data_IF_069212340140
#
_entry.id   IF_069212340140
#
_cell.length_a   1.000
_cell.length_b   1.000
_cell.length_c   1.000
_cell.angle_alpha   90.00
_cell.angle_beta   90.00
_cell.angle_gamma   90.00
#
_symmetry.space_group_name_H-M   'P 1'
#
loop_
_entity.id
_entity.type
_entity.pdbx_description
1 polymer ?
#
# COMPACT_ATOMS: atom_id res chain seq x y z
N UNK A 1 -26.13 9.20 -28.80
CA UNK A 1 -26.82 10.02 -27.81
C UNK A 1 -27.22 8.77 -26.46
N UNK A 2 -26.80 9.59 -25.07
CA UNK A 2 -27.20 8.59 -24.10
C UNK A 2 -28.00 9.78 -23.49
N UNK A 3 -29.27 8.51 -23.10
CA UNK A 3 -30.59 8.77 -22.48
C UNK A 3 -30.48 9.77 -21.37
N UNK A 4 -31.37 10.83 -20.95
CA UNK A 4 -31.13 12.03 -19.69
C UNK A 4 -31.15 11.35 -18.41
N UNK A 5 -32.15 10.11 -18.83
CA UNK A 5 -31.85 9.29 -17.05
C UNK A 5 -30.68 8.37 -16.80
N UNK A 6 -29.59 8.25 -17.72
CA UNK A 6 -28.24 7.93 -17.41
C UNK A 6 -27.31 8.99 -17.33
N UNK A 7 -27.63 10.00 -17.35
CA UNK A 7 -26.30 10.98 -16.66
C UNK A 7 -26.49 11.14 -15.23
N UNK A 8 -24.79 10.71 -14.76
CA UNK A 8 -24.48 10.52 -13.44
C UNK A 8 -24.05 12.37 -13.27
N UNK A 9 -25.13 13.13 -12.21
CA UNK A 9 -25.04 14.18 -11.89
C UNK A 9 -25.14 15.31 -12.65
N UNK A 10 -24.65 16.27 -12.85
CA UNK A 10 -25.08 17.32 -13.85
C UNK A 10 -24.09 17.50 -14.88
N UNK A 11 -24.65 17.88 -16.66
CA UNK A 11 -24.24 17.94 -18.09
C UNK A 11 -23.06 18.91 -17.53
N UNK A 12 -21.89 18.75 -17.70
CA UNK A 12 -20.78 19.59 -17.86
C UNK A 12 -20.11 19.97 -16.35
N UNK A 13 -20.62 19.13 -15.55
CA UNK A 13 -20.19 18.83 -14.35
C UNK A 13 -19.31 17.71 -13.78
N UNK A 14 -18.73 16.82 -14.69
CA UNK A 14 -18.06 15.52 -14.54
C UNK A 14 -17.44 15.02 -13.26
N UNK A 15 -16.50 16.09 -13.63
CA UNK A 15 -15.06 16.70 -12.65
C UNK A 15 -15.62 16.30 -11.36
N UNK A 16 -16.86 16.96 -11.05
CA UNK A 16 -17.03 16.54 -9.69
C UNK A 16 -17.30 15.28 -9.21
N UNK A 17 -17.94 14.45 -10.14
CA UNK A 17 -18.80 13.31 -9.95
C UNK A 17 -17.12 12.50 -9.36
N UNK A 18 -16.04 12.32 -10.47
CA UNK A 18 -14.98 12.02 -10.39
C UNK A 18 -14.34 12.16 -9.25
N UNK A 19 -13.99 13.98 -8.47
CA UNK A 19 -13.45 14.18 -7.54
C UNK A 19 -13.98 13.55 -6.31
N UNK A 20 -15.17 13.52 -6.30
CA UNK A 20 -15.84 13.12 -4.86
C UNK A 20 -15.66 11.55 -4.41
N UNK A 21 -15.11 10.73 -5.57
CA UNK A 21 -15.10 9.39 -5.07
C UNK A 21 -13.35 9.17 -5.26
N UNK A 22 -13.04 10.05 -5.42
CA UNK A 22 -11.80 10.00 -5.28
C UNK A 22 -10.98 9.86 -3.84
N UNK A 23 -11.60 10.64 -3.14
CA UNK A 23 -11.01 10.49 -1.48
C UNK A 23 -11.77 9.17 -1.19
N UNK A 24 -12.80 8.04 -1.11
CA UNK A 24 -13.34 7.07 -0.88
C UNK A 24 -12.02 5.81 -1.46
N UNK A 25 -11.74 6.19 -3.01
CA UNK A 25 -10.84 5.16 -3.81
C UNK A 25 -9.80 5.53 -2.69
N UNK A 26 -8.75 6.53 -2.81
CA UNK A 26 -8.03 6.33 -1.95
C UNK A 26 -7.73 5.58 -0.15
N UNK A 27 -8.80 6.15 0.58
CA UNK A 27 -9.04 5.37 1.47
C UNK A 27 -9.08 3.72 1.60
N UNK A 28 -9.76 3.29 0.57
CA UNK A 28 -10.38 1.79 0.10
C UNK A 28 -8.86 1.28 0.10
N UNK A 29 -8.58 1.74 -1.19
CA UNK A 29 -7.47 1.19 -2.25
C UNK A 29 -6.14 0.69 -1.33
N UNK A 30 -6.34 1.83 -0.12
CA UNK A 30 -5.32 1.57 1.14
C UNK A 30 -5.04 0.05 1.68
N UNK A 31 -6.16 -0.69 1.48
CA UNK A 31 -5.89 -1.82 1.72
C UNK A 31 -5.57 -2.97 0.86
N UNK A 32 -5.29 -2.40 -0.17
CA UNK A 32 -4.66 -3.21 -0.99
C UNK A 32 -2.73 -4.09 -0.69
N UNK A 33 -2.07 -2.78 -0.31
CA UNK A 33 -0.70 -2.87 0.15
C UNK A 33 -0.63 -3.48 1.31
N UNK A 34 -1.97 -3.19 2.29
CA UNK A 34 -1.49 -3.89 3.35
C UNK A 34 -1.59 -6.11 3.04
N UNK A 35 -2.77 -5.74 2.20
CA UNK A 35 -2.66 -7.49 1.95
C UNK A 35 -1.21 -8.19 1.08
N UNK A 36 -0.91 -7.11 0.67
CA UNK A 36 0.50 -6.99 -0.68
C UNK A 36 2.15 -7.63 0.58
N UNK A 37 1.69 -6.82 1.94
CA UNK A 37 2.62 -6.78 2.94
C UNK A 37 2.54 -7.94 3.71
N UNK A 38 1.72 -8.36 4.00
CA UNK A 38 0.57 -9.78 4.62
C UNK A 38 1.32 -10.91 3.71
N UNK A 39 1.17 -11.12 2.61
CA UNK A 39 1.28 -12.16 1.87
C UNK A 39 3.22 -12.38 1.32
N UNK A 40 3.61 -11.03 1.96
CA UNK A 40 4.87 -10.98 1.65
C UNK A 40 5.89 -12.03 2.92
N UNK A 41 4.57 -11.40 4.24
CA UNK A 41 5.17 -12.28 5.70
C UNK A 41 5.09 -13.71 5.25
N UNK A 42 3.78 -14.46 4.94
CA UNK A 42 3.43 -15.47 5.05
C UNK A 42 4.21 -15.75 3.70
N UNK A 43 4.97 -15.79 2.72
CA UNK A 43 6.25 -16.57 1.79
C UNK A 43 7.39 -16.28 2.65
N UNK A 44 7.98 -15.19 3.41
CA UNK A 44 9.06 -15.06 3.71
C UNK A 44 9.36 -15.99 5.12
N UNK A 45 8.32 -16.04 6.16
CA UNK A 45 8.21 -16.89 7.46
C UNK A 45 8.83 -18.11 7.37
N UNK A 46 7.70 -18.71 6.56
CA UNK A 46 8.22 -20.03 6.22
C UNK A 46 9.75 -20.93 5.46
N UNK A 47 10.00 -19.79 4.57
CA UNK A 47 10.75 -19.68 3.90
C UNK A 47 12.37 -19.67 4.82
N UNK A 48 12.47 -18.43 5.71
CA UNK A 48 13.44 -18.81 6.38
C UNK A 48 13.80 -19.48 7.30
N UNK A 49 12.93 -20.55 7.38
CA UNK A 49 12.95 -21.55 8.44
C UNK A 49 13.25 -22.97 7.41
N UNK A 50 12.75 -22.81 6.24
CA UNK A 50 13.45 -24.62 5.24
C UNK A 50 14.80 -23.96 4.64
N UNK A 51 14.88 -22.79 4.22
CA UNK A 51 16.04 -22.57 3.34
C UNK A 51 17.43 -22.71 4.41
N UNK A 52 18.43 -23.37 4.20
CA UNK A 52 19.70 -23.72 5.07
C UNK A 52 20.79 -22.98 4.03
N UNK A 53 21.52 -22.35 4.55
CA UNK A 53 23.07 -22.23 3.94
C UNK A 53 24.02 -22.39 5.33
N UNK A 54 24.99 -22.42 5.41
CA UNK A 54 26.24 -22.37 6.19
C UNK A 54 25.92 -23.34 7.30
N UNK A 55 25.23 -24.40 7.08
CA UNK A 55 24.62 -25.28 7.94
C UNK A 55 23.35 -24.85 8.71
N UNK A 56 22.83 -23.93 8.69
CA UNK A 56 21.90 -23.28 9.73
C UNK A 56 20.79 -22.88 8.67
N UNK A 57 19.45 -22.73 8.97
CA UNK A 57 18.58 -22.18 8.58
C UNK A 57 18.76 -20.51 8.40
N UNK A 58 18.62 -19.72 7.16
CA UNK A 58 18.33 -18.62 7.42
C UNK A 58 18.24 -17.66 8.06
N UNK A 59 16.94 -17.88 8.50
CA UNK A 59 16.23 -17.07 9.68
C UNK A 59 17.29 -17.08 10.68
N UNK A 60 18.14 -17.53 10.90
CA UNK A 60 19.11 -17.85 12.20
C UNK A 60 20.34 -16.67 12.43
N UNK A 61 20.47 -15.84 10.81
CA UNK A 61 21.46 -15.07 10.66
C UNK A 61 20.83 -13.58 11.10
N UNK A 62 21.48 -12.72 11.62
CA UNK A 62 20.71 -11.74 12.46
C UNK A 62 20.52 -10.40 11.01
N UNK A 63 21.34 -10.35 10.00
CA UNK A 63 20.70 -9.64 8.81
C UNK A 63 19.44 -10.06 8.32
N UNK A 64 18.72 -11.39 8.10
CA UNK A 64 17.98 -11.90 7.91
C UNK A 64 16.72 -11.36 8.93
N UNK A 65 16.72 -11.64 10.26
CA UNK A 65 16.03 -11.46 11.26
C UNK A 65 15.69 -10.07 11.44
N UNK A 66 16.85 -8.95 10.81
CA UNK A 66 16.60 -7.52 10.83
C UNK A 66 15.28 -6.96 9.60
N UNK A 67 15.61 -7.92 8.78
CA UNK A 67 14.44 -7.46 7.49
C UNK A 67 13.35 -8.35 8.27
N UNK A 68 13.01 -8.93 8.53
CA UNK A 68 12.00 -9.41 9.12
C UNK A 68 11.16 -8.58 9.99
N UNK A 69 11.76 -8.25 11.15
CA UNK A 69 11.80 -6.94 11.93
C UNK A 69 11.09 -5.78 11.46
N UNK A 70 11.83 -5.65 10.13
CA UNK A 70 11.21 -4.35 9.54
C UNK A 70 9.81 -4.42 8.75
N UNK A 71 9.75 -5.77 8.05
CA UNK A 71 8.54 -6.35 7.43
C UNK A 71 7.57 -5.95 8.53
N UNK A 72 7.88 -6.74 9.48
CA UNK A 72 6.59 -6.83 10.40
C UNK A 72 6.21 -5.32 11.24
N UNK A 73 6.89 -4.48 11.42
CA UNK A 73 6.79 -3.16 11.99
C UNK A 73 6.25 -2.06 10.84
N UNK A 74 6.54 -2.19 9.63
CA UNK A 74 5.92 -1.34 8.47
C UNK A 74 4.39 -2.11 7.96
N UNK A 75 4.45 -3.26 8.03
CA UNK A 75 3.12 -3.60 8.41
C UNK A 75 2.00 -3.53 9.02
N UNK A 76 2.48 -3.39 10.49
CA UNK A 76 1.44 -3.08 12.00
C UNK A 76 1.57 -1.62 11.93
N UNK A 77 2.23 -0.66 11.47
CA UNK A 77 2.43 0.84 10.86
C UNK A 77 1.41 0.91 10.15
N UNK A 78 1.29 0.63 8.93
CA UNK A 78 0.94 0.78 8.09
C UNK A 78 -0.74 0.30 8.27
N UNK A 79 -0.93 -0.83 8.68
CA UNK A 79 -2.02 -1.36 9.23
C UNK A 79 -2.85 -0.39 10.13
N UNK A 80 -1.99 0.24 11.58
CA UNK A 80 -2.94 1.07 12.20
C UNK A 80 -3.14 1.98 11.84
N UNK A 81 -2.34 2.91 10.63
CA UNK A 81 -3.08 3.97 9.78
C UNK A 81 -4.84 3.93 8.91
N UNK A 82 -4.14 2.62 8.45
CA UNK A 82 -5.35 2.52 7.64
C UNK A 82 -6.53 2.35 8.13
N UNK A 83 -6.53 1.30 8.90
CA UNK A 83 -7.72 0.95 10.47
C UNK A 83 -8.05 2.25 10.48
N UNK A 84 -6.98 3.37 11.23
CA UNK A 84 -7.47 4.20 11.34
C UNK A 84 -8.36 5.40 10.78
N UNK A 85 -8.07 5.43 9.62
CA UNK A 85 -8.88 6.22 7.97
C UNK A 85 -9.42 5.67 8.32
N UNK A 86 -9.86 3.90 8.12
CA UNK A 86 -11.24 3.71 7.89
C UNK A 86 -12.26 3.56 8.83
N UNK A 87 -11.82 4.10 10.04
CA UNK A 87 -13.13 3.98 10.96
C UNK A 87 -13.36 5.62 11.20
N UNK A 88 -12.06 6.69 10.94
CA UNK A 88 -12.78 7.81 10.44
C UNK A 88 -13.61 8.28 9.45
N UNK A 89 -13.83 7.68 8.22
CA UNK A 89 -14.44 7.40 7.01
C UNK A 89 -15.68 6.83 7.46
N UNK A 90 -15.82 6.08 8.35
CA UNK A 90 -17.77 5.04 8.53
C UNK A 90 -17.96 6.19 9.78
N UNK A 91 -17.30 6.92 10.76
CA UNK A 91 -18.07 8.01 10.93
C UNK A 91 -17.77 9.29 10.33
N UNK A 92 -17.85 9.40 9.37
CA UNK A 92 -17.81 10.72 8.31
C UNK A 92 -17.15 12.24 8.68
N UNK A 93 -15.97 11.32 9.16
CA UNK A 93 -14.54 12.17 9.57
C UNK A 93 -13.23 12.31 8.83
N UNK A 94 -13.69 11.27 7.77
CA UNK A 94 -11.72 11.38 6.95
C UNK A 94 -12.05 12.61 5.99
N UNK A 95 -10.60 12.80 5.91
CA UNK A 95 -10.32 13.80 5.91
C UNK A 95 -9.55 14.08 4.50
N UNK A 96 -9.45 14.80 3.40
CA UNK A 96 -8.56 14.37 1.88
C UNK A 96 -7.30 13.99 2.08
N UNK A 97 -6.67 14.81 3.13
CA UNK A 97 -4.94 14.22 3.80
C UNK A 97 -4.99 13.10 4.09
N UNK A 98 -5.90 12.54 5.80
CA UNK A 98 -6.11 11.64 5.84
C UNK A 98 -5.42 9.97 4.93
N UNK A 99 -7.17 10.37 3.84
CA UNK A 99 -7.21 9.26 3.19
C UNK A 99 -5.81 9.04 2.02
N UNK A 100 -5.34 10.03 1.71
CA UNK A 100 -4.20 10.50 1.23
C UNK A 100 -2.67 9.71 1.41
N UNK A 101 -2.72 10.25 3.09
CA UNK A 101 -1.62 9.69 3.58
C UNK A 101 -1.98 8.02 4.21
N UNK A 102 -2.98 7.62 3.81
CA UNK A 102 -3.03 6.12 4.41
C UNK A 102 -2.58 5.43 3.31
N UNK A 103 -3.08 5.61 1.85
CA UNK A 103 -2.16 4.98 0.80
C UNK A 103 -0.97 5.35 0.41
N UNK A 104 -0.44 7.05 0.85
CA UNK A 104 0.59 7.21 0.61
C UNK A 104 2.06 6.34 1.45
N UNK A 105 1.79 6.07 3.00
CA UNK A 105 2.44 5.62 3.48
C UNK A 105 2.63 3.75 3.37
N UNK A 106 1.18 3.19 3.14
CA UNK A 106 0.99 1.53 2.89
C UNK A 106 1.61 1.01 1.41
N UNK A 107 1.08 2.46 0.29
CA UNK A 107 2.05 1.92 -0.53
C UNK A 107 3.37 2.11 -0.78
N UNK A 108 4.05 2.44 -0.70
CA UNK A 108 5.48 2.84 -0.31
C UNK A 108 6.16 1.62 0.57
N UNK A 109 5.43 1.27 1.77
CA UNK A 109 5.67 0.25 2.72
C UNK A 109 5.74 -1.01 1.69
N UNK A 110 4.62 -1.08 1.17
CA UNK A 110 4.76 -2.37 0.67
C UNK A 110 5.54 -3.11 -0.66
N UNK A 111 5.92 -1.68 -1.47
CA UNK A 111 6.85 -2.02 -2.40
C UNK A 111 8.59 -2.32 -1.52
N UNK A 112 8.35 -1.66 -0.38
CA UNK A 112 9.67 -2.04 0.33
C UNK A 112 9.39 -3.64 0.96
N UNK A 113 8.72 -4.32 1.25
CA UNK A 113 8.06 -5.33 2.13
C UNK A 113 8.42 -6.38 0.72
N UNK A 114 8.13 -5.81 -0.33
CA UNK A 114 7.90 -6.58 -1.46
C UNK A 114 9.43 -7.39 -2.16
N UNK A 115 10.12 -5.81 -2.28
CA UNK A 115 11.79 -6.46 -2.63
C UNK A 115 12.09 -6.88 -1.15
N UNK A 116 12.09 -6.87 -0.29
CA UNK A 116 12.74 -7.37 1.03
C UNK A 116 12.57 -9.32 0.61
N UNK A 117 11.24 -9.03 0.57
CA UNK A 117 10.78 -10.57 0.18
C UNK A 117 11.63 -11.07 -0.66
N UNK A 118 11.63 -10.53 -2.00
CA UNK A 118 12.81 -11.18 -3.13
C UNK A 118 13.82 -11.42 -2.42
N UNK A 119 14.54 -9.99 -1.86
CA UNK A 119 15.92 -10.34 -1.61
C UNK A 119 16.34 -11.52 0.06
N UNK A 120 15.08 -11.92 0.72
CA UNK A 120 15.36 -12.73 1.79
C UNK A 120 15.09 -14.46 1.28
N UNK A 121 14.44 -14.46 -0.48
CA UNK A 121 14.41 -15.36 -1.29
C UNK A 121 15.48 -15.52 -1.58
N UNK A 122 16.39 -14.99 -2.35
CA UNK A 122 17.58 -14.93 -3.10
C UNK A 122 16.88 -15.12 -4.59
N UNK A 123 17.94 -15.93 -4.85
CA UNK A 123 17.39 -16.63 -6.42
C UNK A 123 15.96 -16.90 -7.03
N UNK A 124 15.83 -17.47 -5.43
CA UNK A 124 14.24 -18.21 -5.76
C UNK A 124 13.36 -16.92 -5.68
N UNK A 125 13.30 -15.44 -4.93
CA UNK A 125 12.76 -14.51 -5.19
C UNK A 125 12.86 -13.87 -6.52
N UNK A 126 13.58 -13.79 -7.60
CA UNK A 126 14.04 -13.49 -9.11
C UNK A 126 12.93 -14.25 -9.74
N UNK A 127 12.42 -15.64 -9.71
CA UNK A 127 12.09 -16.35 -10.84
C UNK A 127 10.47 -16.51 -10.57
N UNK A 128 9.68 -16.82 -11.20
CA UNK A 128 8.29 -16.55 -11.13
C UNK A 128 8.19 -18.20 -10.66
N UNK A 129 8.42 -19.28 -10.14
CA UNK A 129 7.84 -20.36 -9.40
C UNK A 129 7.44 -19.70 -7.69
N UNK A 130 8.24 -18.43 -7.28
CA UNK A 130 7.89 -17.93 -6.27
C UNK A 130 6.82 -16.30 -6.57
N UNK A 131 5.98 -15.80 -5.49
CA UNK A 131 5.27 -14.79 -5.86
C UNK A 131 5.57 -13.38 -6.13
N UNK A 132 6.84 -13.31 -5.11
CA UNK A 132 7.60 -12.48 -4.91
C UNK A 132 7.73 -11.19 -5.74
N UNK A 133 8.40 -11.55 -6.69
CA UNK A 133 8.66 -10.69 -7.79
C UNK A 133 6.83 -10.33 -8.43
N UNK A 134 6.08 -10.99 -8.36
CA UNK A 134 4.37 -10.36 -9.00
C UNK A 134 3.67 -9.46 -7.82
N UNK A 135 4.78 -9.68 -6.15
CA UNK A 135 4.05 -8.84 -5.26
C UNK A 135 4.59 -7.55 -5.41
N UNK A 136 5.94 -7.32 -6.11
CA UNK A 136 6.28 -6.57 -6.39
C UNK A 136 5.94 -5.67 -7.25
N UNK A 137 5.54 -6.10 -8.35
CA UNK A 137 5.20 -5.85 -9.59
C UNK A 137 3.47 -4.62 -9.11
N UNK A 138 2.95 -5.91 -8.28
CA UNK A 138 1.34 -5.72 -7.80
C UNK A 138 1.39 -4.31 -6.59
N UNK A 139 2.54 -3.93 -6.08
CA UNK A 139 2.68 -2.89 -5.15
C UNK A 139 2.93 -1.69 -5.85
N UNK A 140 3.84 -1.64 -6.82
CA UNK A 140 4.24 -0.73 -7.41
C UNK A 140 3.10 0.28 -8.19
N UNK A 141 1.93 -1.13 -8.58
CA UNK A 141 0.40 -0.20 -9.46
C UNK A 141 -0.28 1.14 -8.02
N UNK A 142 0.26 0.53 -6.80
CA UNK A 142 -0.70 0.92 -5.82
C UNK A 142 0.28 2.77 -5.19
N UNK A 143 1.50 2.99 -5.74
CA UNK A 143 2.11 3.88 -5.94
C UNK A 143 1.86 4.73 -7.03
N UNK A 144 1.15 4.44 -8.23
CA UNK A 144 0.67 5.00 -9.48
C UNK A 144 -0.84 5.38 -9.30
N UNK A 145 -1.63 4.35 -9.27
CA UNK A 145 -2.80 4.29 -9.01
C UNK A 145 -3.56 5.68 -8.66
N UNK A 146 -4.80 5.88 -8.53
CA UNK A 146 -5.38 6.78 -7.88
C UNK A 146 -4.80 8.00 -7.48
N UNK A 147 -3.70 8.64 -8.17
CA UNK A 147 -3.10 9.73 -8.38
C UNK A 147 -1.29 9.00 -7.37
N UNK A 148 -0.52 9.29 -8.51
CA UNK A 148 1.10 9.27 -7.89
C UNK A 148 0.94 9.29 -6.74
N UNK A 149 2.66 9.15 -6.19
CA UNK A 149 2.81 9.35 -4.54
C UNK A 149 3.20 11.03 -4.55
N UNK A 150 3.94 11.30 -6.03
CA UNK A 150 3.54 12.99 -5.93
C UNK A 150 2.87 13.97 -6.12
N UNK A 151 1.81 13.21 -6.25
CA UNK A 151 -0.19 13.65 -6.58
C UNK A 151 -0.50 13.87 -5.08
N UNK A 152 -0.10 12.71 -4.58
CA UNK A 152 -0.63 12.55 -2.80
C UNK A 152 -0.05 13.35 -1.89
N UNK A 153 1.97 13.62 -1.88
CA UNK A 153 2.32 14.66 -1.40
C UNK A 153 1.94 16.07 -1.66
N UNK A 154 1.83 16.14 -2.97
CA UNK A 154 1.43 17.91 -3.16
C UNK A 154 -0.25 17.98 -2.42
N UNK A 155 -1.08 17.21 -2.57
CA UNK A 155 -2.35 17.17 -1.89
C UNK A 155 -1.84 17.32 -0.64
N UNK A 156 -1.38 16.63 0.24
CA UNK A 156 -1.22 16.49 1.70
C UNK A 156 -0.70 17.90 1.98
N UNK A 157 0.42 18.07 1.75
CA UNK A 157 1.07 19.74 1.97
C UNK A 157 0.48 20.65 1.37
N UNK A 158 -0.23 20.89 0.45
CA UNK A 158 -1.34 22.19 0.35
C UNK A 158 -2.27 22.20 1.15
N UNK A 159 -3.28 21.14 1.46
CA UNK A 159 -4.55 21.06 2.64
C UNK A 159 -3.92 21.40 3.92
N UNK A 160 -2.62 21.16 4.27
CA UNK A 160 -2.09 21.55 5.35
C UNK A 160 -1.88 23.48 5.71
N UNK A 161 -1.10 23.26 4.33
CA UNK A 161 -0.52 24.89 3.97
C UNK A 161 -1.97 25.59 4.16
N UNK A 162 -3.09 25.11 3.73
CA UNK A 162 -4.27 26.24 3.46
C UNK A 162 -4.67 26.12 5.21
N UNK A 163 -4.54 24.79 5.78
CA UNK A 163 -5.68 24.92 7.16
C UNK A 163 -4.58 25.71 8.50
N UNK A 164 -3.11 26.16 8.15
CA UNK A 164 -2.06 26.69 9.07
C UNK A 164 -2.20 28.69 8.75
N UNK A 165 -2.97 29.02 7.49
CA UNK A 165 -2.64 30.05 7.95
C UNK A 165 -4.11 31.01 8.41
#
# INVERSE_FOLDING_TARGET
MVPEENILGTVDRGVRVLMSGLDYERAVLAAGPLGLMAAALDIVLPYVHERRQFGEPIGTFQLMQAKIADLYTNFNAARALVYAVGRACDAGRCTRQDAAGAILFAAEKATFAALDAIQILGGNGYINDYPAGRLLRDAKLYEIGAGTQEIRRLLIGRELYQKSA
#
